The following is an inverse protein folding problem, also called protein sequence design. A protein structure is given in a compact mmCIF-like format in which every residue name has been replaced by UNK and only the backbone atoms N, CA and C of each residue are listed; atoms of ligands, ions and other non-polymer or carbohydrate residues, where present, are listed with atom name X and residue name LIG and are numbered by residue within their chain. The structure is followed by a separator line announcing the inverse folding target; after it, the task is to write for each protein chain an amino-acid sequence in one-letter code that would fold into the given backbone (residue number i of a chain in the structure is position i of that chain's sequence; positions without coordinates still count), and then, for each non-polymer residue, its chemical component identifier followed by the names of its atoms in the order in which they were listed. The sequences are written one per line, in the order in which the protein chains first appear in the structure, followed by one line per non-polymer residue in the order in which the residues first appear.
data_IF_136252069334
#
_entry.id   IF_136252069334
#
_cell.length_a   1.000
_cell.length_b   1.000
_cell.length_c   1.000
_cell.angle_alpha   90.00
_cell.angle_beta   90.00
_cell.angle_gamma   90.00
#
_symmetry.space_group_name_H-M   'P 1'
#
loop_
_entity.id
_entity.type
_entity.pdbx_description
1 polymer ?
#
# COMPACT_ATOMS: atom_id res chain seq x y z
N UNK A 1 -5.95 16.49 -13.25
CA UNK A 1 -6.84 15.54 -13.13
C UNK A 1 -6.50 14.47 -12.56
N UNK A 2 -7.17 14.38 -11.18
CA UNK A 2 -6.74 13.30 -10.20
C UNK A 2 -7.54 11.94 -10.57
N UNK A 3 -6.68 11.22 -10.36
CA UNK A 3 -6.71 9.46 -10.59
C UNK A 3 -6.23 8.79 -9.75
N UNK A 4 -7.01 7.25 -9.30
CA UNK A 4 -6.75 6.25 -8.68
C UNK A 4 -6.42 5.14 -9.20
N UNK A 5 -5.31 4.15 -9.00
CA UNK A 5 -4.99 2.99 -9.46
C UNK A 5 -4.66 1.99 -8.26
N UNK A 6 -4.98 1.14 -8.53
CA UNK A 6 -5.03 -0.15 -6.93
C UNK A 6 -4.38 -1.41 -8.28
N UNK A 7 -3.32 -1.79 -7.62
CA UNK A 7 -2.67 -3.51 -8.03
C UNK A 7 -2.88 -3.92 -6.97
N UNK A 8 -3.38 -4.91 -7.48
CA UNK A 8 -4.25 -6.12 -6.46
C UNK A 8 -2.96 -7.07 -6.22
N UNK A 9 -2.22 -7.39 -7.07
CA UNK A 9 -0.65 -8.48 -6.96
C UNK A 9 0.26 -7.19 -6.14
N UNK A 10 0.30 -6.40 -6.19
CA UNK A 10 1.56 -5.85 -5.09
C UNK A 10 0.93 -5.14 -4.52
N UNK A 11 -0.51 -5.00 -3.59
CA UNK A 11 -1.24 -4.39 -3.07
C UNK A 11 -1.09 -3.07 -2.71
N UNK A 12 -0.76 -2.11 -3.93
CA UNK A 12 -0.39 -0.88 -3.81
C UNK A 12 -1.68 0.16 -4.60
N UNK A 13 -1.88 1.16 -3.86
CA UNK A 13 -2.71 2.24 -4.40
C UNK A 13 -1.97 3.34 -4.99
N UNK A 14 -2.12 3.80 -6.34
CA UNK A 14 -0.95 4.76 -6.80
C UNK A 14 -2.25 5.91 -7.27
N UNK A 15 -1.71 7.32 -6.28
CA UNK A 15 -2.70 8.40 -6.56
C UNK A 15 -1.79 9.38 -7.33
N UNK A 16 -2.63 9.88 -8.16
CA UNK A 16 -2.16 10.71 -9.43
C UNK A 16 -2.85 12.13 -8.97
N UNK A 17 -2.08 13.08 -9.65
CA UNK A 17 -2.92 14.25 -9.70
C UNK A 17 -2.02 15.40 -10.67
N UNK A 18 -3.29 15.88 -11.44
CA UNK A 18 -2.69 16.65 -12.46
C UNK A 18 -1.87 15.64 -13.63
N UNK A 19 -1.95 14.60 -13.87
CA UNK A 19 -1.44 13.24 -14.71
C UNK A 19 -0.07 12.72 -14.49
N UNK A 20 0.03 13.42 -12.94
CA UNK A 20 1.42 12.32 -12.66
C UNK A 20 1.33 11.82 -11.17
N UNK A 21 2.22 11.05 -10.90
CA UNK A 21 2.21 10.07 -9.48
C UNK A 21 2.65 11.22 -8.31
N UNK A 22 1.37 11.29 -7.63
CA UNK A 22 1.88 11.99 -6.71
C UNK A 22 2.48 11.20 -5.34
N UNK A 23 1.99 9.92 -4.87
CA UNK A 23 2.27 9.04 -4.05
C UNK A 23 2.04 7.76 -4.20
N UNK A 24 2.29 6.85 -3.51
CA UNK A 24 2.03 5.29 -3.79
C UNK A 24 1.85 4.77 -2.26
N UNK A 25 1.12 4.11 -1.63
CA UNK A 25 0.67 3.84 -0.66
C UNK A 25 0.27 2.26 -0.69
N UNK A 26 0.58 1.69 0.61
CA UNK A 26 0.30 0.13 0.65
C UNK A 26 -1.13 0.25 1.09
N UNK A 27 -1.81 -1.23 0.73
CA UNK A 27 -3.29 -1.39 0.79
C UNK A 27 -3.55 -2.56 1.04
N UNK A 28 -4.44 -2.86 2.18
CA UNK A 28 -5.17 -4.25 1.98
C UNK A 28 -6.48 -3.90 0.99
N UNK A 29 -6.65 -5.34 0.56
CA UNK A 29 -7.50 -6.02 -0.90
C UNK A 29 -8.54 -6.82 -0.25
N UNK A 30 -9.40 -7.23 -0.79
CA UNK A 30 -10.22 -8.48 -0.55
C UNK A 30 -9.65 -10.04 -0.62
N UNK A 31 -9.86 -10.49 -0.21
CA UNK A 31 -10.03 -11.86 0.44
C UNK A 31 -9.79 -13.08 -1.03
N UNK A 32 -9.40 -14.07 -1.18
CA UNK A 32 -9.53 -14.77 -2.10
C UNK A 32 -11.44 -15.12 -2.72
N UNK A 33 -12.06 -15.45 -1.71
CA UNK A 33 -13.25 -15.72 -1.67
C UNK A 33 -14.36 -14.30 -2.28
N UNK A 34 -14.11 -12.98 -1.53
CA UNK A 34 -14.31 -11.68 -1.62
C UNK A 34 -13.23 -10.84 -2.37
N UNK A 35 -12.83 -11.40 -4.03
CA UNK A 35 -11.51 -10.48 -4.39
C UNK A 35 -12.45 -9.00 -4.03
N UNK A 36 -11.31 -7.83 -4.31
CA UNK A 36 -11.68 -6.47 -4.73
C UNK A 36 -11.75 -6.67 -6.64
N UNK A 37 -12.83 -5.81 -7.09
CA UNK A 37 -13.54 -5.97 -8.38
C UNK A 37 -12.27 -5.18 -9.17
N UNK A 38 -11.98 -6.19 -10.24
CA UNK A 38 -10.99 -5.59 -11.59
C UNK A 38 -11.84 -4.67 -12.34
N UNK A 39 -11.12 -3.54 -12.71
CA UNK A 39 -12.11 -2.82 -13.70
C UNK A 39 -11.85 -1.43 -13.79
N UNK A 40 -12.44 -0.72 -14.57
CA UNK A 40 -12.62 0.79 -14.36
C UNK A 40 -14.07 0.98 -13.39
N UNK A 41 -13.53 2.19 -12.80
CA UNK A 41 -14.67 2.92 -11.53
C UNK A 41 -14.64 4.29 -11.43
N UNK A 42 -15.59 4.97 -11.16
CA UNK A 42 -15.53 6.35 -10.34
C UNK A 42 -15.65 6.36 -9.08
N UNK A 43 -15.45 7.30 -8.25
CA UNK A 43 -16.02 7.54 -6.70
C UNK A 43 -17.40 8.16 -7.05
N UNK A 44 -18.10 7.64 -6.45
CA UNK A 44 -19.25 8.20 -6.47
C UNK A 44 -20.19 8.50 -5.20
N UNK A 45 -19.33 8.29 -3.70
CA UNK A 45 -20.32 8.37 -2.48
C UNK A 45 -18.84 8.69 -1.64
N UNK A 46 -18.95 9.67 -0.86
CA UNK A 46 -18.00 10.00 0.20
C UNK A 46 -18.05 10.09 1.41
N UNK A 47 -17.39 9.63 2.39
CA UNK A 47 -18.66 9.56 3.72
C UNK A 47 -16.72 10.83 4.98
N UNK A 48 -16.43 11.63 5.08
CA UNK A 48 -15.75 12.14 6.22
C UNK A 48 -15.90 11.62 7.65
N UNK A 49 -17.06 10.89 7.69
CA UNK A 49 -17.28 9.74 9.20
C UNK A 49 -17.80 8.78 9.10
N UNK A 50 -17.07 7.99 8.22
CA UNK A 50 -17.85 6.58 8.04
C UNK A 50 -18.30 5.48 9.59
N UNK A 51 -18.65 4.63 9.56
CA UNK A 51 -18.55 3.86 10.39
C UNK A 51 -17.47 3.52 10.91
N UNK A 52 -17.09 3.55 12.59
CA UNK A 52 -15.68 2.58 12.97
C UNK A 52 -14.97 1.68 12.52
N UNK A 53 -15.57 0.46 12.02
CA UNK A 53 -15.89 -0.38 11.48
C UNK A 53 -14.44 -0.05 9.71
N UNK A 54 -14.49 1.21 8.89
CA UNK A 54 -14.69 1.63 7.89
C UNK A 54 -12.97 2.95 8.41
N UNK A 55 -12.65 2.85 9.66
CA UNK A 55 -11.55 3.77 9.84
C UNK A 55 -12.19 4.97 9.76
N UNK A 56 -11.24 6.25 9.30
CA UNK A 56 -11.84 7.89 9.50
C UNK A 56 -12.39 8.62 7.87
N UNK A 57 -12.49 7.61 7.25
CA UNK A 57 -12.76 7.93 5.98
C UNK A 57 -13.15 6.97 5.03
N UNK A 58 -14.16 7.53 4.11
CA UNK A 58 -14.71 6.61 3.12
C UNK A 58 -14.96 6.91 1.72
N UNK A 59 -14.51 6.12 0.75
CA UNK A 59 -14.48 6.70 -0.71
C UNK A 59 -15.45 5.23 -1.29
N UNK A 60 -16.78 5.44 -1.79
CA UNK A 60 -17.13 3.96 -2.63
C UNK A 60 -17.13 4.55 -4.07
N UNK A 61 -16.77 3.50 -4.42
CA UNK A 61 -16.23 2.90 -5.64
C UNK A 61 -17.39 2.24 -6.66
N UNK A 62 -18.25 1.48 -5.83
CA UNK A 62 -19.45 0.34 -6.50
C UNK A 62 -20.73 0.43 -6.12
N UNK A 63 -21.39 0.03 -6.41
CA UNK A 63 -23.09 -0.22 -6.03
C UNK A 63 -23.26 -1.30 -4.64
N UNK A 64 -21.87 -2.32 -4.99
CA UNK A 64 -22.32 -3.43 -4.31
C UNK A 64 -21.46 -2.88 -2.79
N UNK A 65 -21.27 -1.60 -2.72
CA UNK A 65 -20.36 -1.03 -1.62
C UNK A 65 -18.76 -1.40 -1.28
N UNK A 66 -18.46 -1.55 -2.22
CA UNK A 66 -16.73 -1.84 -2.84
C UNK A 66 -16.32 -0.14 -2.54
N UNK A 67 -15.44 -0.08 -1.59
CA UNK A 67 -14.51 1.18 -1.31
C UNK A 67 -13.53 1.56 -1.35
N UNK A 68 -12.73 2.58 -1.17
CA UNK A 68 -11.42 3.04 -0.38
C UNK A 68 -11.39 3.55 1.07
N UNK A 69 -11.16 2.91 2.75
CA UNK A 69 -11.16 3.91 3.33
C UNK A 69 -10.06 2.93 4.15
N UNK A 70 -10.19 3.55 5.54
CA UNK A 70 -9.21 3.90 6.87
C UNK A 70 -9.67 2.57 7.50
N UNK A 71 -8.16 2.50 8.69
CA UNK A 71 -8.54 1.43 9.18
C UNK A 71 -7.88 1.65 10.62
N UNK A 72 -8.79 0.79 11.57
CA UNK A 72 -8.09 0.69 13.15
C UNK A 72 -7.30 -0.81 13.36
N UNK A 73 -7.29 -1.62 12.26
CA UNK A 73 -6.44 -2.45 11.93
C UNK A 73 -5.56 -2.25 11.32
N UNK A 74 -4.19 -1.85 11.76
CA UNK A 74 -3.22 -1.40 10.78
C UNK A 74 -2.41 -2.23 9.84
N UNK A 75 -2.32 -3.63 11.30
CA UNK A 75 -1.69 -4.72 10.60
C UNK A 75 -2.37 -5.77 9.93
N UNK A 76 -3.33 -5.24 8.90
CA UNK A 76 -3.86 -5.34 7.86
C UNK A 76 -3.32 -5.19 6.66
N UNK A 77 -2.89 -4.22 6.90
CA UNK A 77 -2.29 -3.47 5.32
C UNK A 77 -1.13 -4.17 4.79
N UNK A 78 -0.98 -4.67 3.49
CA UNK A 78 -0.61 -5.51 2.73
C UNK A 78 -0.91 -6.72 2.39
N UNK A 79 -2.27 -7.35 3.40
CA UNK A 79 -2.72 -8.33 2.81
C UNK A 79 -4.04 -8.65 2.37
N UNK A 80 -4.32 -9.94 2.10
CA UNK A 80 -5.58 -9.91 1.67
C UNK A 80 -6.00 -10.28 2.51
N UNK A 81 -7.14 -8.91 3.48
CA UNK A 81 -7.94 -8.94 4.46
C UNK A 81 -9.50 -8.64 4.53
N UNK A 82 -10.04 -8.07 3.62
CA UNK A 82 -11.00 -7.18 3.42
C UNK A 82 -12.32 -8.20 2.59
N UNK A 83 -13.65 -7.82 2.59
CA UNK A 83 -14.42 -8.30 1.68
C UNK A 83 -14.91 -7.42 0.83
N UNK A 84 -13.17 -7.44 -0.07
CA UNK A 84 -13.53 -6.58 -1.05
C UNK A 84 -12.97 -5.17 -1.79
N UNK A 85 -12.81 -4.48 -0.33
CA UNK A 85 -12.35 -2.93 -0.36
C UNK A 85 -11.21 -2.53 -0.21
N UNK A 86 -10.93 -1.53 -0.46
CA UNK A 86 -9.46 -1.17 -0.46
C UNK A 86 -8.87 -0.68 0.87
N UNK A 87 -8.68 -1.30 1.79
CA UNK A 87 -8.06 -0.44 2.77
C UNK A 87 -6.66 0.19 3.13
N UNK A 88 -6.44 1.65 3.42
CA UNK A 88 -5.54 1.77 4.09
C UNK A 88 -5.31 2.22 5.13
N UNK A 89 -4.24 2.63 5.57
CA UNK A 89 -3.84 3.53 7.23
C UNK A 89 -4.87 4.89 7.00
N UNK A 90 -4.96 4.88 8.01
CA UNK A 90 -6.08 6.12 8.22
C UNK A 90 -5.80 7.36 7.57
N UNK A 91 -3.99 7.81 8.09
CA UNK A 91 -3.43 8.74 8.04
C UNK A 91 -3.32 8.97 6.38
N UNK A 92 -2.99 8.48 5.60
CA UNK A 92 -2.85 8.04 4.04
C UNK A 92 -4.34 7.96 3.72
N UNK A 93 -5.26 7.63 4.01
CA UNK A 93 -6.96 7.63 3.39
C UNK A 93 -7.10 9.11 3.86
N UNK A 94 -6.96 10.06 4.68
CA UNK A 94 -7.14 11.36 4.86
C UNK A 94 -6.42 12.08 4.63
N UNK A 95 -5.32 11.89 4.21
CA UNK A 95 -4.04 12.98 2.87
C UNK A 95 -4.43 12.87 1.68
N UNK A 96 -5.40 11.79 1.00
CA UNK A 96 -6.18 11.46 -0.37
C UNK A 96 -7.42 12.48 -0.90
N UNK A 97 -8.52 11.58 0.48
CA UNK A 97 -9.39 11.99 0.53
C UNK A 97 -10.01 13.88 -0.01
N UNK A 98 -9.30 14.72 0.53
CA UNK A 98 -9.72 15.90 0.31
C UNK A 98 -9.24 16.23 -0.86
N UNK A 99 -8.49 15.68 -1.72
CA UNK A 99 -8.02 15.74 -3.46
C UNK A 99 -8.62 14.99 -4.21
N UNK A 100 -9.47 13.90 -3.40
CA UNK A 100 -10.75 13.05 -4.59
C UNK A 100 -12.19 13.43 -4.59
N UNK A 101 -12.56 14.17 -5.42
CA UNK A 101 -13.22 14.80 -5.72
C UNK A 101 -14.58 13.69 -5.79
N UNK A 102 -15.90 13.72 -6.00
CA UNK A 102 -16.90 12.47 -6.54
C UNK A 102 -16.35 12.20 -8.35
N UNK A 103 -16.87 11.41 -8.80
CA UNK A 103 -16.31 10.95 -10.19
C UNK A 103 -14.61 11.41 -10.42
N UNK A 104 -14.36 10.93 -9.74
CA UNK A 104 -12.24 10.49 -9.56
C UNK A 104 -12.36 8.92 -10.28
N UNK A 105 -11.56 9.16 -11.40
CA UNK A 105 -11.67 7.62 -11.71
C UNK A 105 -10.85 6.65 -10.65
N UNK A 106 -11.04 5.33 -10.60
CA UNK A 106 -11.03 4.42 -9.75
C UNK A 106 -10.33 3.04 -10.87
N UNK A 107 -8.98 2.93 -11.19
CA UNK A 107 -8.40 1.52 -12.25
C UNK A 107 -7.99 0.51 -11.13
N UNK A 108 -8.80 -0.64 -11.31
CA UNK A 108 -8.31 -2.00 -10.38
C UNK A 108 -7.68 -2.89 -11.44
N UNK A 109 -6.25 -3.05 -11.44
CA UNK A 109 -5.63 -4.37 -12.19
C UNK A 109 -5.27 -5.16 -11.12
N UNK A 110 -4.42 -6.19 -11.88
CA UNK A 110 -3.70 -7.15 -11.17
C UNK A 110 -2.40 -7.43 -12.03
N UNK A 111 -1.53 -7.40 -11.63
CA UNK A 111 -0.40 -7.21 -12.81
C UNK A 111 0.89 -7.69 -12.06
N UNK A 112 1.84 -8.07 -11.98
CA UNK A 112 3.57 -8.30 -11.42
C UNK A 112 3.82 -6.79 -11.88
N UNK A 113 4.66 -6.33 -10.56
CA UNK A 113 5.36 -5.03 -10.70
C UNK A 113 6.85 -5.42 -11.42
N UNK A 114 7.32 -5.51 -12.29
CA UNK A 114 8.69 -5.59 -12.48
C UNK A 114 9.50 -4.37 -11.38
N UNK A 115 10.31 -5.37 -10.63
CA UNK A 115 11.43 -4.75 -9.84
C UNK A 115 12.16 -4.34 -10.34
N UNK A 116 12.03 -2.46 -10.86
CA UNK A 116 12.40 -1.30 -11.17
C UNK A 116 13.43 -1.36 -9.81
N UNK A 117 14.23 -1.72 -10.25
CA UNK A 117 15.58 -1.33 -9.30
C UNK A 117 16.21 0.21 -9.05
N UNK A 118 15.83 0.92 -8.30
CA UNK A 118 16.30 2.28 -8.32
C UNK A 118 17.50 3.10 -8.92
N UNK A 119 17.40 3.11 -10.05
CA UNK A 119 18.88 3.76 -10.58
C UNK A 119 20.06 4.03 -10.15
N UNK A 120 19.88 4.98 -8.66
CA UNK A 120 20.55 5.52 -7.85
C UNK A 120 21.01 5.25 -6.51
N UNK A 121 20.80 3.23 -7.06
CA UNK A 121 21.92 2.88 -5.66
C UNK A 121 22.97 2.64 -6.52
N UNK A 122 24.12 3.16 -5.62
CA UNK A 122 25.96 3.19 -5.81
C UNK A 122 26.37 1.98 -6.61
N UNK A 123 27.09 1.74 -7.67
CA UNK A 123 27.45 0.44 -7.99
C UNK A 123 28.25 -0.35 -6.78
N UNK A 124 28.31 0.11 -5.58
CA UNK A 124 28.82 -0.64 -4.56
C UNK A 124 28.21 -1.55 -3.88
N UNK A 125 26.65 -1.40 -4.02
CA UNK A 125 25.91 -2.25 -3.49
C UNK A 125 25.70 -3.71 -4.29
N UNK A 126 25.39 -4.87 -3.73
CA UNK A 126 25.14 -6.42 -4.38
C UNK A 126 23.77 -5.99 -3.23
N UNK A 127 22.55 -6.90 -4.21
CA UNK A 127 21.48 -6.33 -4.22
C UNK A 127 21.05 -7.76 -3.58
N UNK A 128 20.64 -7.54 -2.17
CA UNK A 128 19.51 -9.09 -1.74
C UNK A 128 18.55 -8.53 -1.59
N UNK A 129 17.11 -9.36 -2.03
CA UNK A 129 15.99 -9.08 -1.78
C UNK A 129 15.73 -10.08 -0.58
N UNK A 130 14.84 -9.25 0.29
CA UNK A 130 14.31 -10.32 1.58
C UNK A 130 12.80 -10.05 1.61
N UNK A 131 12.25 -11.26 1.52
CA UNK A 131 10.83 -11.37 2.06
C UNK A 131 10.24 -11.49 3.34
N UNK A 132 9.66 -10.74 4.15
CA UNK A 132 9.54 -10.32 5.58
C UNK A 132 8.56 -11.49 5.57
N UNK A 133 9.06 -12.70 6.96
CA UNK A 133 8.35 -13.49 7.31
C UNK A 133 6.87 -13.57 8.17
N UNK A 134 6.29 -14.14 8.66
CA UNK A 134 5.71 -14.06 9.98
C UNK A 134 6.26 -14.10 11.19
N UNK A 135 6.47 -13.29 12.03
CA UNK A 135 7.41 -12.53 13.13
C UNK A 135 8.76 -12.08 12.91
N UNK A 136 8.47 -11.81 11.61
CA UNK A 136 9.97 -10.62 11.29
C UNK A 136 9.72 -9.48 12.71
N UNK A 137 10.77 -9.10 12.64
CA UNK A 137 10.51 -7.52 13.10
C UNK A 137 11.75 -6.79 12.34
N UNK A 138 11.53 -5.26 12.23
CA UNK A 138 12.60 -4.80 11.54
C UNK A 138 14.35 -4.95 12.26
N UNK A 139 14.69 -5.13 13.41
CA UNK A 139 15.38 -5.55 14.35
C UNK A 139 16.39 -7.25 14.07
N UNK A 140 14.90 -8.08 14.15
CA UNK A 140 15.13 -9.25 13.16
C UNK A 140 15.85 -9.21 12.25
N UNK A 141 15.41 -8.66 11.31
CA UNK A 141 16.39 -8.50 9.78
C UNK A 141 17.30 -7.91 10.06
N UNK A 142 17.58 -6.90 10.61
CA UNK A 142 18.37 -6.06 10.14
C UNK A 142 19.73 -6.82 11.24
N UNK A 143 19.98 -7.42 11.80
CA UNK A 143 20.37 -8.40 12.78
C UNK A 143 21.44 -9.43 12.01
N UNK A 144 19.91 -9.90 11.06
CA UNK A 144 20.16 -11.60 10.62
C UNK A 144 21.40 -10.74 9.10
N UNK A 145 21.04 -9.83 8.38
CA UNK A 145 21.68 -9.23 7.76
C UNK A 145 22.80 -8.07 8.05
N UNK A 146 23.58 -8.11 9.43
CA UNK A 146 24.39 -7.55 9.70
C UNK A 146 24.27 -5.69 9.18
N UNK A 147 23.03 -5.38 8.92
CA UNK A 147 23.06 -4.21 9.19
C UNK A 147 22.42 -3.60 10.27
N UNK A 148 22.63 -1.91 10.42
CA UNK A 148 21.88 -1.69 11.30
C UNK A 148 19.61 -1.12 11.25
N UNK A 149 19.02 -1.11 12.29
CA UNK A 149 17.73 -1.01 11.99
C UNK A 149 17.51 0.14 10.76
N UNK A 150 18.27 1.18 11.29
CA UNK A 150 18.03 2.31 10.80
C UNK A 150 18.47 2.66 9.29
N UNK A 151 19.39 1.80 8.88
CA UNK A 151 20.09 1.43 7.69
C UNK A 151 18.95 0.84 6.95
N UNK A 152 18.06 -0.05 7.17
CA UNK A 152 17.05 -0.50 6.98
C UNK A 152 15.82 -0.53 6.22
N UNK A 153 15.18 0.39 7.40
CA UNK A 153 14.17 1.19 7.60
C UNK A 153 14.45 2.69 6.66
N UNK A 154 15.85 3.33 6.40
CA UNK A 154 15.82 4.84 5.81
C UNK A 154 15.98 4.02 4.09
N UNK A 155 16.58 2.77 4.05
CA UNK A 155 16.66 2.79 2.62
C UNK A 155 16.03 1.72 1.92
N UNK A 156 14.90 1.37 2.57
CA UNK A 156 13.47 0.69 2.43
C UNK A 156 12.39 1.97 2.07
N UNK A 157 12.78 2.83 3.11
CA UNK A 157 11.63 3.95 3.17
C UNK A 157 10.34 3.14 4.18
N UNK A 158 10.81 2.60 5.21
CA UNK A 158 9.55 2.00 6.14
C UNK A 158 8.98 3.16 6.39
N UNK A 159 8.12 3.58 6.57
CA UNK A 159 7.23 4.64 7.25
C UNK A 159 6.97 4.06 8.76
N UNK A 160 6.53 2.74 8.90
CA UNK A 160 5.87 2.20 10.20
C UNK A 160 7.04 0.81 10.52
N UNK A 161 8.21 1.18 11.68
CA UNK A 161 8.94 -0.04 11.46
C UNK A 161 8.22 -0.96 12.73
N UNK A 162 7.20 -0.73 13.46
CA UNK A 162 6.38 -1.73 14.34
C UNK A 162 5.28 -2.66 13.14
N UNK A 163 5.86 -2.08 12.06
CA UNK A 163 4.27 -2.93 11.48
C UNK A 163 4.91 -3.38 10.00
N UNK A 164 6.28 -4.36 10.18
CA UNK A 164 6.81 -5.30 8.82
C UNK A 164 5.82 -6.36 8.87
N UNK A 165 4.76 -6.47 7.54
CA UNK A 165 3.93 -7.68 6.91
C UNK A 165 4.77 -8.35 6.20
N UNK A 166 4.19 -9.77 6.80
CA UNK A 166 4.59 -11.14 6.24
C UNK A 166 4.59 -10.78 4.49
N UNK A 167 5.40 -11.30 3.36
CA UNK A 167 5.33 -11.03 2.30
C UNK A 167 6.05 -9.71 1.76
N UNK A 168 5.83 -8.50 2.43
CA UNK A 168 6.59 -7.37 2.12
C UNK A 168 8.05 -7.43 1.80
N UNK A 169 9.01 -7.01 0.41
CA UNK A 169 9.73 -7.10 0.17
C UNK A 169 11.01 -5.83 0.26
N UNK A 170 11.66 -6.24 1.00
CA UNK A 170 12.65 -5.94 1.54
C UNK A 170 13.97 -5.93 0.80
N UNK A 171 14.44 -4.21 0.26
CA UNK A 171 16.07 -4.32 -0.01
C UNK A 171 17.22 -4.40 0.91
N UNK A 172 18.02 -5.75 0.84
CA UNK A 172 19.49 -5.00 1.61
C UNK A 172 20.05 -4.95 1.57
N UNK A 173 20.60 -3.18 1.75
CA UNK A 173 22.15 -3.53 1.69
C UNK A 173 23.03 -3.72 2.12
N UNK A 174 23.92 -4.40 1.42
CA UNK A 174 25.34 -4.78 1.59
C UNK A 174 26.41 -4.11 1.11
N UNK A 175 27.43 -3.63 2.20
CA UNK A 175 28.70 -3.19 2.00
C UNK A 175 29.60 -4.45 1.11
N UNK A 176 30.16 -3.85 0.32
CA UNK A 176 31.63 -4.73 -0.44
C UNK A 176 32.68 -3.92 0.44
#
# INVERSE_FOLDING_TARGET
MTRIEVNRKTKKLMFYQQGQLYKTYPVAIGKPETPTPLGEFAVYEKNPRPHPGLGTRWMAFTYERHGIHGTFNPWTINTAATAGCVRMYNEDVEEIFPLTPVGTPVVIYEREEEVKIPAHLPEQFTKEIYHVRPGDTVESIARRFHITPEELIAFNKIKYPGYLHPGKMLFIPRYK
#
